data_IF_149535952007
#
_entry.id   IF_149535952007
#
_cell.length_a   1.000
_cell.length_b   1.000
_cell.length_c   1.000
_cell.angle_alpha   90.00
_cell.angle_beta   90.00
_cell.angle_gamma   90.00
#
_symmetry.space_group_name_H-M   'P 1'
#
loop_
_entity.id
_entity.type
_entity.pdbx_description
1 polymer ?
#
# COMPACT_ATOMS: atom_id res chain seq x y z
N UNK A 1 -13.23 -3.87 4.22
CA UNK A 1 -12.14 -4.59 4.02
C UNK A 1 -11.38 -3.99 2.68
N UNK A 2 -10.55 -3.65 3.33
CA UNK A 2 -9.33 -3.33 2.08
C UNK A 2 -8.40 -4.34 1.69
N UNK A 3 -8.04 -4.43 0.88
CA UNK A 3 -7.56 -5.94 0.04
C UNK A 3 -6.28 -5.19 -0.46
N UNK A 4 -5.04 -5.42 -0.30
CA UNK A 4 -3.91 -5.20 -0.75
C UNK A 4 -3.49 -6.03 -1.56
N UNK A 5 -2.78 -6.26 -2.90
CA UNK A 5 -2.08 -7.05 -4.07
C UNK A 5 -1.36 -7.01 -4.33
N UNK A 6 -0.13 -7.63 -4.08
CA UNK A 6 1.33 -7.95 -4.68
C UNK A 6 1.42 -8.56 -5.32
N UNK A 7 1.69 -7.77 -6.56
CA UNK A 7 2.05 -8.70 -8.04
C UNK A 7 3.10 -8.13 -8.14
N UNK A 8 4.21 -8.87 -9.40
CA UNK A 8 5.71 -9.06 -9.97
C UNK A 8 5.98 -6.96 -10.27
N UNK A 9 4.57 -6.95 -10.99
CA UNK A 9 5.42 -4.89 -11.22
C UNK A 9 4.17 -3.81 -10.70
N UNK A 10 3.17 -4.71 -9.64
CA UNK A 10 2.12 -3.50 -8.83
C UNK A 10 2.15 -4.05 -7.82
N UNK A 11 1.18 -2.98 -6.84
CA UNK A 11 0.61 -3.27 -5.79
C UNK A 11 -0.46 -2.37 -5.80
N UNK A 12 -1.99 -3.16 -5.81
CA UNK A 12 -3.43 -2.43 -6.01
C UNK A 12 -3.52 -2.35 -4.23
N UNK A 13 -4.07 -1.33 -3.65
CA UNK A 13 -4.95 -1.36 -2.65
C UNK A 13 -6.45 -0.92 -2.77
N UNK A 14 -7.35 -1.50 -2.52
CA UNK A 14 -8.64 -1.64 -2.97
C UNK A 14 -9.79 -1.41 -1.73
N UNK A 15 -10.65 -0.93 -2.04
CA UNK A 15 -12.24 -1.22 -0.65
C UNK A 15 -11.57 0.17 0.41
N UNK A 16 -12.33 -0.37 1.33
CA UNK A 16 -12.58 0.62 2.38
C UNK A 16 -12.44 -0.98 3.82
N UNK A 17 -11.82 -0.51 4.76
CA UNK A 17 -11.40 -0.97 6.11
C UNK A 17 -12.81 -1.61 6.76
N UNK A 18 -13.59 -0.55 6.68
CA UNK A 18 -15.13 -1.03 7.47
C UNK A 18 -15.01 -1.21 8.95
N UNK A 19 -13.77 -0.21 9.40
CA UNK A 19 -13.86 -0.52 11.15
C UNK A 19 -14.57 0.79 11.74
N UNK A 20 -14.41 1.92 10.59
CA UNK A 20 -15.19 3.28 11.99
C UNK A 20 -16.24 4.22 10.59
N UNK A 21 -16.94 4.84 10.82
CA UNK A 21 -17.26 5.84 9.67
C UNK A 21 -16.00 6.33 9.09
N UNK A 22 -16.72 7.12 7.38
CA UNK A 22 -15.91 7.59 6.54
C UNK A 22 -15.48 8.51 7.17
N UNK A 23 -13.96 8.90 7.48
CA UNK A 23 -13.43 10.12 7.88
C UNK A 23 -13.23 9.84 9.65
N UNK A 24 -13.27 9.18 10.05
CA UNK A 24 -13.36 8.49 11.38
C UNK A 24 -12.56 6.70 11.45
N UNK A 25 -12.25 6.21 10.34
CA UNK A 25 -11.72 5.12 10.20
C UNK A 25 -10.29 5.25 10.30
N UNK A 26 -9.78 4.78 11.63
CA UNK A 26 -8.06 4.43 11.84
C UNK A 26 -7.49 3.86 10.45
N UNK A 27 -8.47 2.67 10.69
CA UNK A 27 -7.53 1.64 9.86
C UNK A 27 -7.16 2.48 8.25
N UNK A 28 -8.50 3.09 7.53
CA UNK A 28 -7.97 3.33 6.06
C UNK A 28 -7.28 4.33 6.19
N UNK A 29 -6.70 5.58 7.45
CA UNK A 29 -6.06 6.13 7.67
C UNK A 29 -4.85 5.69 7.34
N UNK A 30 -4.35 4.73 8.51
CA UNK A 30 -3.11 3.68 8.15
C UNK A 30 -2.38 3.43 7.20
N UNK A 31 -3.57 2.25 6.22
CA UNK A 31 -3.14 2.33 4.83
C UNK A 31 -2.98 3.13 4.36
N UNK A 32 -3.94 4.34 3.82
CA UNK A 32 -3.59 5.22 3.24
C UNK A 32 -2.20 5.92 3.19
N UNK A 33 -1.65 6.18 4.79
CA UNK A 33 -0.31 6.70 4.93
C UNK A 33 0.72 6.14 4.42
N UNK A 34 0.58 4.72 4.67
CA UNK A 34 1.38 3.08 4.10
C UNK A 34 1.59 3.52 2.71
N UNK A 35 0.81 3.93 1.65
CA UNK A 35 0.56 3.59 0.57
C UNK A 35 0.87 5.03 -0.22
N UNK A 36 0.86 6.20 0.48
CA UNK A 36 1.33 7.42 -0.06
C UNK A 36 2.96 7.64 0.20
N UNK A 37 3.25 7.11 1.06
CA UNK A 37 4.93 7.33 2.01
C UNK A 37 5.50 6.42 1.10
N UNK A 38 4.87 5.10 0.50
CA UNK A 38 5.76 4.41 -0.38
C UNK A 38 6.30 4.81 -1.91
N UNK A 39 4.98 5.62 -2.31
CA UNK A 39 5.08 6.43 -3.63
C UNK A 39 6.05 7.97 -3.11
N UNK A 40 5.58 7.87 -2.43
CA UNK A 40 7.04 9.31 -1.72
C UNK A 40 8.43 9.22 -1.64
N UNK A 41 8.24 8.12 -1.02
CA UNK A 41 9.35 7.67 -0.48
C UNK A 41 10.48 7.30 -1.45
N UNK A 42 9.64 6.46 -2.74
CA UNK A 42 10.58 6.23 -3.79
C UNK A 42 11.00 7.32 -4.43
N UNK A 43 9.64 8.00 -4.59
CA UNK A 43 10.43 9.00 -5.76
C UNK A 43 11.54 10.45 -4.86
N UNK A 44 11.91 10.57 -3.71
CA UNK A 44 12.26 11.15 -2.93
C UNK A 44 13.59 10.40 -2.31
N UNK A 45 13.74 9.39 -2.00
CA UNK A 45 15.04 8.71 -1.61
C UNK A 45 15.60 7.44 -2.29
N UNK A 46 15.02 7.49 -4.01
CA UNK A 46 15.83 6.66 -4.46
C UNK A 46 15.73 7.38 -5.93
N UNK A 47 16.56 6.78 -7.05
CA UNK A 47 17.06 7.51 -8.63
C UNK A 47 15.67 7.16 -8.99
N UNK A 48 14.52 5.79 -8.71
CA UNK A 48 13.51 5.24 -9.17
C UNK A 48 12.16 6.29 -9.16
N UNK A 49 11.38 6.05 -9.96
CA UNK A 49 10.12 6.93 -10.36
C UNK A 49 9.08 5.28 -10.15
N UNK A 50 7.92 5.78 -9.78
CA UNK A 50 6.75 4.58 -10.12
C UNK A 50 5.47 5.60 -10.37
N UNK A 51 4.72 4.68 -11.35
CA UNK A 51 3.51 5.01 -11.59
C UNK A 51 2.39 5.11 -10.29
N UNK A 52 1.24 6.28 -9.99
CA UNK A 52 0.77 6.17 -8.99
C UNK A 52 -0.57 7.03 -9.82
N UNK A 53 -1.59 6.10 -9.59
CA UNK A 53 -3.17 6.02 -10.06
C UNK A 53 -3.95 6.24 -9.13
N UNK A 54 -4.88 6.87 -8.69
CA UNK A 54 -5.24 6.81 -7.53
C UNK A 54 -6.99 7.47 -7.86
N UNK A 55 -7.90 6.71 -7.57
CA UNK A 55 -9.45 7.14 -7.45
C UNK A 55 -9.96 6.97 -5.90
N UNK A 56 -11.28 7.10 -5.47
CA UNK A 56 -12.12 6.66 -4.31
C UNK A 56 -11.71 4.96 -4.11
N UNK A 57 -11.04 4.49 -2.92
CA UNK A 57 -11.76 3.49 -2.78
C UNK A 57 -10.22 2.72 -3.52
N UNK A 58 -9.33 3.34 -4.14
CA UNK A 58 -8.24 2.14 -5.10
C UNK A 58 -7.09 2.99 -5.15
N UNK A 59 -5.68 2.77 -4.74
CA UNK A 59 -4.75 3.07 -5.71
C UNK A 59 -4.01 2.23 -5.90
N UNK A 60 -3.03 2.15 -7.15
CA UNK A 60 -2.43 1.17 -7.79
C UNK A 60 -1.26 1.65 -8.14
N UNK A 61 0.13 1.48 -7.54
CA UNK A 61 1.46 1.34 -7.74
C UNK A 61 2.05 1.04 -8.58
N UNK A 62 2.52 0.94 -10.02
CA UNK A 62 3.32 -0.01 -10.91
C UNK A 62 4.99 0.82 -11.16
N UNK A 63 5.59 -0.32 -11.50
CA UNK A 63 6.64 -0.61 -11.24
C UNK A 63 7.74 -1.65 -12.49
N UNK A 64 8.38 -1.09 -12.49
CA UNK A 64 9.36 -2.07 -13.51
C UNK A 64 10.26 -2.63 -12.73
N UNK A 65 11.64 -2.42 -13.32
CA UNK A 65 12.77 -3.02 -12.74
C UNK A 65 13.64 -2.10 -11.63
N UNK A 66 13.49 -2.47 -10.74
CA UNK A 66 13.53 -1.55 -9.56
C UNK A 66 15.03 -1.28 -8.67
N UNK A 67 15.76 -0.07 -8.62
CA UNK A 67 16.79 -0.57 -7.90
C UNK A 67 16.64 -1.51 -6.25
N UNK A 68 17.80 -1.63 -5.51
CA UNK A 68 17.79 -2.52 -4.21
C UNK A 68 17.36 -1.66 -3.01
N UNK A 69 17.68 0.20 -3.34
CA UNK A 69 16.67 0.40 -2.53
C UNK A 69 15.53 0.81 -2.71
N UNK A 70 14.83 1.08 -3.85
CA UNK A 70 13.32 1.00 -3.97
C UNK A 70 12.57 -0.34 -3.63
N UNK A 71 13.39 -1.44 -4.32
CA UNK A 71 13.21 -3.04 -3.96
C UNK A 71 13.04 -2.61 -2.08
N UNK A 72 13.63 -2.20 -1.57
CA UNK A 72 13.50 -2.30 0.25
C UNK A 72 12.57 -1.42 0.86
N UNK A 73 11.88 -0.04 -0.14
CA UNK A 73 10.85 0.44 0.78
C UNK A 73 9.51 -0.38 -0.02
N UNK A 74 9.77 -1.16 -1.14
CA UNK A 74 8.22 -1.92 -1.32
C UNK A 74 8.32 -2.93 -0.42
N UNK A 75 9.58 -3.66 0.02
CA UNK A 75 9.29 -4.96 1.42
C UNK A 75 8.92 -4.04 2.73
N UNK A 76 9.40 -3.03 2.69
CA UNK A 76 8.80 -2.36 4.02
C UNK A 76 7.62 -1.79 4.34
N UNK A 77 6.91 -1.31 2.96
CA UNK A 77 5.58 -1.51 2.59
C UNK A 77 4.55 -2.73 3.37
N UNK A 78 5.24 -3.73 2.54
CA UNK A 78 4.72 -5.18 3.04
C UNK A 78 4.49 -5.80 4.71
N UNK A 79 5.47 -5.08 4.93
CA UNK A 79 5.56 -5.56 6.38
C UNK A 79 4.38 -4.63 6.81
N UNK A 80 4.60 -3.50 6.80
CA UNK A 80 3.58 -2.66 7.12
C UNK A 80 1.92 -2.98 6.86
N UNK A 81 1.71 -4.01 5.92
CA UNK A 81 0.37 -4.32 5.57
C UNK A 81 0.19 -5.54 6.46
N UNK A 82 0.97 -6.33 6.49
CA UNK A 82 1.03 -7.60 7.65
C UNK A 82 0.86 -6.97 8.76
N UNK A 83 1.42 -6.56 8.70
CA UNK A 83 1.30 -5.71 10.86
C UNK A 83 -0.57 -5.08 10.71
N UNK A 84 -0.65 -4.50 9.32
CA UNK A 84 -2.33 -4.33 9.69
C UNK A 84 -3.02 -5.13 9.30
N UNK A 85 -2.36 -6.38 8.84
CA UNK A 85 -3.43 -7.35 8.77
C UNK A 85 -3.05 -8.21 9.83
N UNK A 86 -2.46 -8.27 10.67
CA UNK A 86 -2.99 -9.09 11.91
C UNK A 86 -3.05 -8.45 13.17
N UNK A 87 -3.14 -7.13 13.07
CA UNK A 87 -3.67 -5.91 14.40
C UNK A 87 -5.49 -5.72 14.04
N UNK A 88 -5.78 -6.26 12.60
CA UNK A 88 -7.42 -5.84 11.94
C UNK A 88 -7.82 -7.01 11.01
N UNK A 89 -7.72 -8.39 11.41
CA UNK A 89 -7.76 -8.94 10.22
C UNK A 89 -9.07 -9.28 9.68
N UNK A 90 -10.26 -8.57 10.11
CA UNK A 90 -11.23 -8.40 9.40
C UNK A 90 -11.74 -7.37 8.75
N UNK A 91 -10.53 -6.41 8.43
CA UNK A 91 -10.38 -4.83 8.15
C UNK A 91 -9.34 -4.95 6.89
N UNK A 92 -8.55 -5.54 6.96
CA UNK A 92 -7.30 -5.42 5.97
C UNK A 92 -6.78 -7.12 5.28
N UNK A 93 -6.73 -7.03 4.22
CA UNK A 93 -6.38 -8.90 3.77
C UNK A 93 -5.10 -8.25 2.89
N UNK A 94 -3.75 -8.88 3.04
CA UNK A 94 -2.92 -9.12 1.90
C UNK A 94 -2.81 -10.61 1.26
N UNK A 95 -2.84 -10.34 -0.24
CA UNK A 95 -2.42 -11.23 -1.03
C UNK A 95 -1.07 -10.81 -2.00
N UNK A 96 -0.21 -12.10 -2.08
CA UNK A 96 0.89 -11.79 -2.99
C UNK A 96 0.57 -13.13 -3.87
N UNK A 97 1.12 -12.34 -5.14
CA UNK A 97 1.17 -13.26 -6.46
C UNK A 97 2.50 -13.52 -7.17
#
# INVERSE_FOLDING_TARGET
MITVTKEKNCITVKGHAGYDEYGRDIVCSAVSVLTYNLQESINRLTDDTVGFCYAPGEAVISFGDVSAAAKLLIDSFIVGIEMMSFSYPGNVELTKH
#
